data_IF_837011720689
#
_entry.id   IF_837011720689
#
_cell.length_a   1.000
_cell.length_b   1.000
_cell.length_c   1.000
_cell.angle_alpha   90.00
_cell.angle_beta   90.00
_cell.angle_gamma   90.00
#
_symmetry.space_group_name_H-M   'P 1'
#
loop_
_entity.id
_entity.type
_entity.pdbx_description
1 polymer ?
#
# COMPACT_ATOMS: atom_id res chain seq x y z
N UNK A 1 11.72 -10.32 21.59
CA UNK A 1 13.20 -9.99 21.28
C UNK A 1 13.25 -11.22 20.89
N UNK A 2 13.71 -10.90 19.64
CA UNK A 2 13.82 -11.80 18.26
C UNK A 2 15.15 -11.58 17.33
N UNK A 3 16.13 -10.87 17.85
CA UNK A 3 17.16 -10.38 16.80
C UNK A 3 18.57 -10.93 17.91
N UNK A 4 18.98 -12.52 16.89
CA UNK A 4 20.45 -13.18 17.61
C UNK A 4 21.13 -12.63 17.90
N UNK A 5 21.61 -10.84 17.64
CA UNK A 5 22.80 -10.57 18.07
C UNK A 5 22.53 -9.56 19.08
N UNK A 6 21.63 -9.29 19.84
CA UNK A 6 21.24 -9.26 21.73
C UNK A 6 21.82 -10.80 22.20
N UNK A 7 21.25 -11.51 21.95
CA UNK A 7 21.64 -13.22 22.51
C UNK A 7 23.25 -13.19 22.24
N UNK A 8 24.19 -12.41 21.65
CA UNK A 8 25.66 -12.88 21.62
C UNK A 8 26.30 -11.54 21.93
N UNK A 9 25.50 -10.90 23.06
CA UNK A 9 25.94 -9.32 23.36
C UNK A 9 26.95 -8.22 22.83
N UNK A 10 26.34 -8.70 21.19
CA UNK A 10 26.95 -7.77 20.43
C UNK A 10 26.43 -6.34 20.21
N UNK A 11 25.15 -6.49 20.32
CA UNK A 11 24.12 -4.78 20.84
C UNK A 11 23.56 -5.13 22.32
N UNK A 12 24.90 -5.19 22.92
CA UNK A 12 24.67 -5.09 24.31
C UNK A 12 26.10 -4.39 24.73
N UNK A 13 26.17 -3.34 25.97
CA UNK A 13 26.56 -2.41 26.97
C UNK A 13 26.32 -2.37 27.96
N UNK A 14 27.03 -3.58 29.52
CA UNK A 14 26.67 -3.14 30.77
C UNK A 14 25.68 -3.92 30.43
N UNK A 15 24.91 -4.90 30.05
CA UNK A 15 24.16 -6.32 30.28
C UNK A 15 22.25 -5.40 29.36
N UNK A 16 22.95 -4.41 29.19
CA UNK A 16 21.49 -3.24 28.17
C UNK A 16 21.44 -2.91 27.13
N UNK A 17 20.60 -2.93 25.94
CA UNK A 17 20.50 -2.92 24.53
C UNK A 17 20.91 -2.12 24.44
N UNK A 18 21.44 -1.99 23.44
CA UNK A 18 22.71 -0.71 22.77
C UNK A 18 21.64 -0.05 21.43
N UNK A 19 20.82 0.83 21.32
CA UNK A 19 19.67 1.44 20.07
C UNK A 19 20.65 2.77 19.33
N UNK A 20 20.61 2.43 18.15
CA UNK A 20 20.89 3.48 17.77
C UNK A 20 20.54 5.20 17.70
N UNK A 21 20.70 6.11 17.74
CA UNK A 21 20.09 7.55 18.31
C UNK A 21 19.24 7.91 16.88
N UNK A 22 19.03 7.59 15.72
CA UNK A 22 17.76 7.58 14.95
C UNK A 22 16.58 6.97 15.29
N UNK A 23 17.06 5.34 16.08
CA UNK A 23 16.10 4.82 15.93
C UNK A 23 15.31 5.40 17.36
N UNK A 24 15.63 5.77 18.07
CA UNK A 24 15.39 6.55 18.95
C UNK A 24 14.46 7.78 18.85
N UNK A 25 15.06 8.49 17.96
CA UNK A 25 14.50 9.47 17.39
C UNK A 25 13.09 9.24 16.77
N UNK A 26 13.29 7.86 16.01
CA UNK A 26 12.27 7.46 15.48
C UNK A 26 10.71 6.95 16.03
N UNK A 27 11.53 6.11 17.61
CA UNK A 27 10.84 5.42 18.33
C UNK A 27 9.87 6.62 18.98
N UNK A 28 10.77 7.86 19.76
CA UNK A 28 9.99 9.30 20.51
C UNK A 28 8.80 9.66 19.66
N UNK A 29 8.93 9.83 18.52
CA UNK A 29 8.45 10.87 17.41
C UNK A 29 7.11 10.26 17.02
N UNK A 30 7.33 8.31 17.37
CA UNK A 30 5.79 7.40 16.94
C UNK A 30 4.88 7.75 18.02
N UNK A 31 5.60 7.80 19.26
CA UNK A 31 4.92 7.18 21.02
C UNK A 31 5.00 8.57 21.62
N UNK A 32 5.49 10.05 21.58
CA UNK A 32 5.17 11.84 22.07
C UNK A 32 3.78 11.16 22.23
N UNK A 33 2.57 11.19 21.85
CA UNK A 33 1.17 10.93 21.93
C UNK A 33 0.60 10.18 23.27
N UNK A 34 1.39 9.15 23.00
CA UNK A 34 1.21 7.99 24.09
C UNK A 34 0.88 8.62 25.29
N UNK A 35 0.13 7.70 26.66
CA UNK A 35 0.37 8.16 27.57
C UNK A 35 1.46 7.11 28.09
N UNK A 36 2.02 7.38 29.07
CA UNK A 36 3.12 6.97 29.72
C UNK A 36 3.11 7.08 31.85
N UNK A 37 3.35 5.97 32.27
CA UNK A 37 3.29 6.05 33.87
C UNK A 37 5.05 5.83 33.89
N UNK A 38 5.15 6.03 35.52
CA UNK A 38 6.34 6.05 36.45
C UNK A 38 6.04 4.20 36.16
N UNK A 39 7.31 3.79 36.49
CA UNK A 39 7.37 1.95 36.30
C UNK A 39 6.52 1.95 37.72
N UNK A 40 6.03 0.82 37.82
CA UNK A 40 5.97 0.58 39.19
C UNK A 40 6.80 -0.72 39.63
N UNK A 41 7.97 -0.71 39.24
CA UNK A 41 9.16 -1.21 39.44
C UNK A 41 9.79 -0.59 40.85
N UNK A 42 9.32 0.95 41.06
CA UNK A 42 10.22 1.56 42.27
C UNK A 42 11.36 2.50 41.42
N UNK A 43 11.65 1.93 40.15
CA UNK A 43 12.54 2.91 40.03
C UNK A 43 12.57 4.31 39.44
N UNK A 44 12.69 5.28 39.97
CA UNK A 44 12.49 6.87 39.19
C UNK A 44 12.30 7.19 38.17
N UNK A 45 12.70 6.16 37.34
CA UNK A 45 13.52 6.74 36.38
C UNK A 45 13.59 5.60 34.80
N UNK A 46 13.19 4.96 35.49
CA UNK A 46 11.87 3.79 34.35
C UNK A 46 10.78 4.05 33.64
N UNK A 47 10.39 4.04 32.71
CA UNK A 47 9.05 4.66 32.32
C UNK A 47 8.04 3.08 31.42
N UNK A 48 7.23 3.32 31.62
CA UNK A 48 6.17 2.22 31.29
C UNK A 48 4.97 3.16 30.32
N UNK A 49 4.35 2.26 29.66
CA UNK A 49 2.88 2.59 29.11
C UNK A 49 2.20 2.65 29.50
N UNK A 50 1.22 3.76 29.73
CA UNK A 50 -0.10 3.45 30.85
C UNK A 50 -0.88 2.51 30.00
N UNK A 51 -1.15 1.43 31.38
CA UNK A 51 -2.01 -0.18 31.37
C UNK A 51 -3.33 0.84 32.40
N UNK A 52 -4.16 -0.16 31.74
CA UNK A 52 -5.68 0.27 32.66
C UNK A 52 -5.27 -0.01 34.53
N UNK A 53 -4.46 -0.40 34.80
CA UNK A 53 -4.08 -0.71 36.27
C UNK A 53 -3.09 0.93 36.39
N UNK A 54 -2.61 1.58 36.01
CA UNK A 54 -2.07 2.97 35.86
C UNK A 54 -2.75 4.18 36.63
N UNK A 55 -2.37 4.22 37.80
CA UNK A 55 -3.36 5.06 38.29
C UNK A 55 -2.84 6.57 38.42
N UNK A 56 -1.95 6.96 36.95
CA UNK A 56 -1.61 8.43 37.00
C UNK A 56 -0.51 8.22 35.40
N UNK A 57 -1.15 9.11 34.55
CA UNK A 57 -0.84 8.59 33.36
C UNK A 57 -0.55 10.40 32.63
N UNK A 58 0.64 9.94 32.18
CA UNK A 58 0.81 11.88 31.61
C UNK A 58 1.38 11.54 30.17
N UNK A 59 1.09 12.77 29.07
CA UNK A 59 1.65 12.31 27.81
C UNK A 59 3.24 12.04 27.74
N UNK A 60 3.49 11.27 27.02
CA UNK A 60 4.72 11.42 26.88
C UNK A 60 6.03 12.56 26.28
N UNK A 61 5.67 13.15 25.97
CA UNK A 61 6.03 14.93 25.50
C UNK A 61 6.05 15.85 26.45
N UNK A 62 4.79 15.87 27.17
CA UNK A 62 5.13 16.73 28.65
C UNK A 62 5.88 15.94 29.68
N UNK A 63 6.21 14.90 29.56
CA UNK A 63 7.02 14.25 30.53
C UNK A 63 8.84 14.34 30.42
N UNK A 64 8.83 14.05 28.86
CA UNK A 64 10.62 14.02 28.45
C UNK A 64 10.33 14.62 26.98
N UNK A 65 11.19 15.75 27.12
CA UNK A 65 11.69 16.22 25.47
C UNK A 65 12.48 15.69 24.70
N UNK A 66 13.31 14.55 25.00
CA UNK A 66 14.46 14.53 24.42
C UNK A 66 14.10 13.03 24.55
N UNK A 67 14.65 12.41 22.91
CA UNK A 67 14.58 11.03 22.47
C UNK A 67 15.59 10.29 23.01
N UNK A 68 17.10 11.02 23.45
CA UNK A 68 18.17 10.18 23.97
C UNK A 68 17.54 10.26 25.85
N UNK A 69 16.76 10.82 25.83
CA UNK A 69 16.12 10.54 27.58
C UNK A 69 15.11 9.34 27.53
N UNK A 70 14.71 9.34 26.48
CA UNK A 70 13.40 8.40 26.53
C UNK A 70 14.06 6.88 26.50
N UNK A 71 15.02 6.70 25.53
CA UNK A 71 15.28 5.49 25.28
C UNK A 71 16.07 4.82 26.71
N UNK A 72 16.69 6.03 27.12
CA UNK A 72 17.43 5.65 28.31
C UNK A 72 16.07 5.01 29.67
N UNK A 73 15.47 5.93 29.52
CA UNK A 73 14.19 5.63 30.82
C UNK A 73 13.30 4.31 30.12
N UNK A 74 13.39 4.12 29.25
CA UNK A 74 12.97 2.68 28.30
C UNK A 74 13.37 1.48 28.74
N UNK A 75 15.29 1.69 29.39
CA UNK A 75 16.03 1.07 29.79
C UNK A 75 16.91 0.63 29.06
N UNK A 76 16.87 1.26 27.85
CA UNK A 76 17.82 0.96 26.46
C UNK A 76 19.63 1.86 27.40
N UNK A 77 20.41 1.74 26.07
CA UNK A 77 21.73 2.78 26.57
C UNK A 77 21.91 2.55 24.90
N UNK A 78 21.83 4.33 24.59
CA UNK A 78 22.21 5.33 23.44
C UNK A 78 23.90 5.56 23.70
N UNK A 79 24.36 5.34 22.92
CA UNK A 79 25.51 5.75 22.05
C UNK A 79 25.80 7.01 21.81
N UNK A 80 26.28 7.83 22.40
CA UNK A 80 26.43 9.45 22.28
C UNK A 80 27.52 9.69 21.17
N UNK A 81 26.56 10.15 19.94
CA UNK A 81 27.09 10.49 18.76
C UNK A 81 27.98 11.90 19.45
N UNK A 82 29.14 11.70 19.93
CA UNK A 82 30.05 12.45 19.77
C UNK A 82 30.73 13.01 18.60
N UNK A 83 30.45 14.24 17.94
CA UNK A 83 30.32 14.56 16.70
C UNK A 83 31.83 15.35 16.37
N UNK A 84 33.01 14.57 17.13
CA UNK A 84 34.28 14.84 16.93
C UNK A 84 34.47 13.81 16.08
N UNK A 85 34.72 14.22 14.32
CA UNK A 85 35.92 13.55 13.59
C UNK A 85 36.79 13.33 14.72
N UNK A 86 37.38 12.35 14.46
CA UNK A 86 38.36 11.79 15.57
C UNK A 86 39.11 10.74 14.66
N UNK A 87 39.56 11.59 13.93
CA UNK A 87 40.65 10.65 12.72
C UNK A 87 42.01 10.80 13.61
N UNK A 88 42.05 9.67 14.10
CA UNK A 88 43.32 8.81 15.22
C UNK A 88 42.36 8.04 15.81
N UNK A 89 41.67 6.49 15.68
CA UNK A 89 42.47 5.50 16.59
C UNK A 89 42.06 4.35 15.38
N UNK A 90 42.78 3.76 14.71
CA UNK A 90 42.80 1.98 14.06
C UNK A 90 42.40 1.86 14.93
N UNK A 91 41.49 0.76 15.40
CA UNK A 91 41.23 -0.37 16.32
C UNK A 91 40.45 -0.30 17.21
N UNK A 92 39.08 0.90 17.85
CA UNK A 92 38.58 0.66 18.71
C UNK A 92 37.42 0.54 17.42
N UNK A 93 36.68 -0.83 17.29
CA UNK A 93 35.12 -0.71 16.75
C UNK A 93 34.30 0.07 17.65
N UNK A 94 33.69 1.11 17.54
CA UNK A 94 32.30 1.50 17.46
C UNK A 94 31.62 1.11 18.08
N UNK A 95 31.47 0.61 19.17
CA UNK A 95 29.69 -0.23 19.76
C UNK A 95 28.62 -0.17 18.41
N UNK A 96 28.69 -1.17 18.27
CA UNK A 96 27.51 -1.77 17.16
C UNK A 96 26.21 -1.40 17.85
N UNK A 97 25.56 -0.41 17.27
CA UNK A 97 24.08 0.14 18.08
C UNK A 97 22.80 -0.99 16.56
N UNK A 98 21.50 -1.17 17.56
CA UNK A 98 20.77 -1.35 16.87
C UNK A 98 19.79 -1.01 16.27
N UNK A 99 19.75 -0.70 14.83
CA UNK A 99 18.71 0.37 14.25
C UNK A 99 17.02 0.19 13.72
N UNK A 100 17.18 -1.11 14.37
CA UNK A 100 15.59 -1.29 14.08
C UNK A 100 15.27 -2.53 13.48
N UNK A 101 16.16 -2.67 12.12
CA UNK A 101 16.19 -3.91 11.64
C UNK A 101 16.57 -5.48 11.54
N UNK A 102 15.85 -5.91 11.88
CA UNK A 102 16.29 -7.40 12.43
C UNK A 102 17.39 -7.78 11.59
N UNK A 103 18.70 -8.79 11.86
CA UNK A 103 19.76 -9.39 10.68
C UNK A 103 18.83 -10.47 10.25
N UNK A 104 17.95 -10.71 10.67
CA UNK A 104 16.86 -11.88 9.80
C UNK A 104 16.44 -11.29 8.50
N UNK A 105 16.09 -9.78 8.77
CA UNK A 105 15.76 -9.84 7.60
C UNK A 105 16.90 -9.43 5.97
N UNK A 106 18.27 -9.13 6.37
CA UNK A 106 18.75 -9.59 4.93
C UNK A 106 19.61 -10.54 5.08
N UNK A 107 18.60 -11.95 4.88
CA UNK A 107 18.55 -13.19 4.39
C UNK A 107 18.54 -14.02 5.34
N UNK A 108 17.47 -15.34 5.53
CA UNK A 108 17.75 -16.09 5.85
C UNK A 108 19.09 -16.53 5.73
N UNK A 109 19.81 -17.05 6.42
CA UNK A 109 21.53 -17.22 6.22
C UNK A 109 21.63 -18.15 4.90
N UNK A 110 22.34 -17.94 4.05
CA UNK A 110 22.65 -18.68 3.30
C UNK A 110 23.24 -20.03 3.62
N UNK A 111 22.62 -21.32 3.13
CA UNK A 111 22.36 -22.94 3.32
C UNK A 111 24.11 -22.77 3.16
N UNK A 112 25.20 -22.66 3.47
CA UNK A 112 26.60 -22.64 3.51
C UNK A 112 26.67 -23.88 2.67
N UNK A 113 26.75 -23.75 1.14
CA UNK A 113 27.29 -24.46 0.30
C UNK A 113 27.88 -23.36 -0.77
N UNK A 114 29.39 -23.83 -0.81
CA UNK A 114 30.47 -23.20 -1.57
C UNK A 114 30.02 -23.40 -3.04
N UNK A 115 30.09 -22.34 -3.96
CA UNK A 115 30.22 -22.13 -5.47
C UNK A 115 30.58 -20.86 -5.74
N UNK A 116 31.46 -20.56 -6.39
CA UNK A 116 31.98 -19.16 -6.53
C UNK A 116 31.22 -18.47 -7.89
N UNK A 117 31.30 -17.07 -8.53
CA UNK A 117 31.61 -15.93 -9.24
C UNK A 117 30.38 -15.95 -9.87
N UNK A 118 29.85 -14.86 -9.98
CA UNK A 118 29.33 -14.41 -11.50
C UNK A 118 28.29 -12.93 -11.37
N UNK A 119 28.98 -11.69 -11.60
CA UNK A 119 27.94 -10.67 -11.56
C UNK A 119 26.47 -11.22 -12.41
N UNK A 120 25.38 -10.63 -12.32
CA UNK A 120 24.47 -9.31 -13.00
C UNK A 120 23.23 -9.87 -11.71
N UNK A 121 22.05 -8.24 -12.82
CA UNK A 121 21.29 -8.18 -12.70
C UNK A 121 20.23 -7.90 -11.80
N UNK A 122 19.86 -6.20 -11.09
CA UNK A 122 18.71 -5.57 -11.80
C UNK A 122 17.80 -6.28 -12.22
N UNK A 123 16.99 -6.69 -11.73
CA UNK A 123 15.93 -7.26 -11.55
C UNK A 123 14.75 -7.91 -10.90
N UNK A 124 14.69 -7.63 -9.00
CA UNK A 124 13.99 -7.94 -8.35
C UNK A 124 12.77 -7.52 -7.93
N UNK A 125 12.00 -6.63 -9.23
CA UNK A 125 10.74 -6.24 -9.12
C UNK A 125 9.43 -7.09 -9.43
N UNK A 126 9.75 -7.90 -9.74
CA UNK A 126 8.64 -9.22 -10.59
C UNK A 126 8.21 -10.10 -9.36
N UNK A 127 9.52 -10.83 -8.92
CA UNK A 127 9.34 -12.07 -8.14
C UNK A 127 8.54 -11.93 -6.94
N UNK A 128 8.83 -10.59 -6.21
CA UNK A 128 8.12 -10.17 -5.16
C UNK A 128 6.15 -9.90 -5.09
N UNK A 129 5.88 -9.62 -6.34
CA UNK A 129 4.78 -8.87 -6.70
C UNK A 129 4.03 -10.68 -6.59
N UNK A 130 4.61 -12.09 -6.87
CA UNK A 130 4.03 -13.13 -6.74
C UNK A 130 3.79 -13.75 -5.84
N UNK A 131 4.27 -13.71 -4.40
CA UNK A 131 4.44 -13.91 -3.50
C UNK A 131 3.58 -13.32 -2.77
N UNK A 132 3.40 -11.79 -2.71
CA UNK A 132 2.44 -11.01 -1.95
C UNK A 132 1.23 -11.12 -2.91
N UNK A 133 0.73 -11.09 -4.13
CA UNK A 133 -0.44 -11.44 -4.22
C UNK A 133 -0.87 -13.06 -4.12
N UNK A 134 0.24 -14.17 -4.15
CA UNK A 134 -0.45 -15.36 -3.20
C UNK A 134 -0.60 -15.65 -2.17
N UNK A 135 -0.18 -14.46 -0.87
CA UNK A 135 -0.58 -14.53 0.74
C UNK A 135 -1.85 -13.77 0.16
N UNK A 136 -2.50 -12.40 -0.48
CA UNK A 136 -3.53 -11.67 -0.28
C UNK A 136 -4.82 -12.55 -0.95
N UNK A 137 -4.61 -13.48 -2.29
CA UNK A 137 -5.46 -13.95 -3.13
C UNK A 137 -6.52 -14.65 -1.73
N UNK A 138 -5.55 -15.90 -0.55
CA UNK A 138 -6.43 -16.15 0.22
C UNK A 138 -7.22 -15.54 1.16
N UNK A 139 -7.20 -14.07 1.54
CA UNK A 139 -7.98 -14.25 1.97
C UNK A 139 -8.52 -12.95 1.40
N UNK A 140 -8.35 -12.57 0.41
CA UNK A 140 -9.65 -12.13 -0.71
C UNK A 140 -10.62 -12.88 -0.89
N UNK A 141 -9.88 -14.26 -1.53
CA UNK A 141 -11.45 -15.01 -1.46
C UNK A 141 -12.48 -15.37 -0.72
N UNK A 142 -12.24 -15.83 0.74
CA UNK A 142 -13.05 -15.42 2.18
C UNK A 142 -13.81 -14.35 1.98
N UNK A 143 -13.46 -12.96 1.49
CA UNK A 143 -13.96 -12.10 1.56
C UNK A 143 -14.90 -11.81 0.52
N UNK A 144 -14.97 -12.17 -0.84
CA UNK A 144 -15.44 -12.78 -2.31
C UNK A 144 -16.54 -13.37 -2.29
N UNK A 145 -16.21 -14.64 -1.14
CA UNK A 145 -17.81 -15.15 -0.68
C UNK A 145 -18.72 -15.03 -0.28
N UNK A 146 -18.88 -13.33 0.69
CA UNK A 146 -20.22 -12.97 0.69
C UNK A 146 -20.91 -12.56 -0.11
N UNK A 147 -22.13 -12.24 -0.34
CA UNK A 147 -23.21 -12.01 -1.37
C UNK A 147 -23.10 -10.03 -1.09
N UNK A 148 -23.00 -10.43 0.01
CA UNK A 148 -23.00 -8.25 0.31
C UNK A 148 -22.06 -7.90 -0.39
N UNK A 149 -20.70 -8.52 -0.79
CA UNK A 149 -19.03 -8.04 -1.05
C UNK A 149 -19.77 -7.89 -2.84
N UNK A 150 -20.56 -8.89 -3.34
CA UNK A 150 -21.08 -8.63 -4.86
C UNK A 150 -21.75 -7.81 -5.26
N UNK A 151 -22.60 -7.32 -4.39
CA UNK A 151 -23.63 -6.36 -4.66
C UNK A 151 -22.73 -4.98 -4.50
N UNK A 152 -22.05 -5.10 -4.05
CA UNK A 152 -20.84 -3.51 -3.33
C UNK A 152 -20.02 -3.78 -4.27
N UNK A 153 -19.37 -4.56 -5.40
CA UNK A 153 -18.84 -4.54 -6.26
C UNK A 153 -19.31 -3.67 -7.90
N UNK A 154 -20.60 -4.58 -7.17
CA UNK A 154 -21.35 -4.52 -9.00
C UNK A 154 -21.72 -3.01 -9.11
N UNK A 155 -22.08 -2.90 -7.58
CA UNK A 155 -22.70 -1.26 -7.62
C UNK A 155 -21.68 -0.27 -7.95
N UNK A 156 -20.40 -0.71 -7.37
CA UNK A 156 -19.41 0.46 -7.73
C UNK A 156 -18.74 -0.06 -8.99
N UNK A 157 -18.67 -0.98 -9.52
CA UNK A 157 -18.29 -0.80 -10.97
C UNK A 157 -19.47 -0.55 -11.99
N UNK A 158 -20.50 -0.18 -11.70
CA UNK A 158 -21.75 0.51 -12.02
C UNK A 158 -20.97 1.83 -12.15
N UNK A 159 -20.95 2.66 -10.57
CA UNK A 159 -20.35 4.07 -10.31
C UNK A 159 -19.50 4.13 -11.52
N UNK A 160 -18.22 3.46 -11.27
CA UNK A 160 -16.72 3.60 -12.82
C UNK A 160 -17.13 3.66 -14.15
N UNK A 161 -18.14 3.07 -13.91
CA UNK A 161 -18.59 2.84 -15.78
C UNK A 161 -19.43 4.21 -16.02
N UNK A 162 -20.42 4.76 -15.19
CA UNK A 162 -20.84 5.94 -15.66
C UNK A 162 -19.41 7.16 -15.36
N UNK A 163 -19.20 6.97 -14.64
CA UNK A 163 -17.79 8.34 -14.43
C UNK A 163 -16.79 8.14 -15.69
N UNK A 164 -16.83 6.35 -16.05
CA UNK A 164 -15.62 6.99 -17.62
C UNK A 164 -17.03 7.01 -18.93
N UNK A 165 -18.09 6.76 -18.96
CA UNK A 165 -19.01 7.29 -20.00
C UNK A 165 -18.93 8.59 -20.19
N UNK A 166 -18.85 9.54 -18.60
CA UNK A 166 -19.36 11.12 -18.56
C UNK A 166 -17.93 11.83 -19.08
N UNK A 167 -16.84 11.00 -18.34
CA UNK A 167 -14.90 11.65 -18.63
C UNK A 167 -14.85 11.19 -20.47
N UNK A 168 -15.47 10.19 -20.91
CA UNK A 168 -15.34 10.26 -22.55
C UNK A 168 -16.31 11.65 -23.07
N UNK A 169 -17.33 11.29 -22.71
CA UNK A 169 -18.32 12.71 -23.00
C UNK A 169 -17.42 14.31 -23.81
N UNK A 170 -17.13 14.35 -22.16
CA UNK A 170 -16.18 15.34 -21.90
C UNK A 170 -14.78 15.54 -22.28
N UNK A 171 -14.26 14.15 -22.72
CA UNK A 171 -13.29 14.30 -23.84
C UNK A 171 -13.31 14.79 -25.10
N UNK A 172 -14.68 14.23 -25.46
CA UNK A 172 -14.90 14.40 -27.35
C UNK A 172 -15.25 15.85 -27.40
N UNK A 173 -16.24 16.54 -26.26
CA UNK A 173 -16.52 17.86 -26.28
C UNK A 173 -15.31 18.90 -26.24
N UNK A 174 -14.32 18.46 -25.50
CA UNK A 174 -12.83 19.29 -25.68
C UNK A 174 -11.75 18.97 -26.68
N UNK A 175 -12.13 18.08 -27.54
CA UNK A 175 -11.29 17.34 -28.54
C UNK A 175 -12.19 18.20 -29.89
N UNK A 176 -13.47 18.40 -29.94
CA UNK A 176 -14.49 19.36 -30.97
C UNK A 176 -13.69 20.59 -31.34
N UNK A 177 -13.49 21.09 -29.41
CA UNK A 177 -13.57 22.88 -28.89
C UNK A 177 -11.81 22.73 -29.87
N UNK A 178 -10.76 22.24 -29.46
CA UNK A 178 -9.56 22.46 -29.97
C UNK A 178 -9.69 22.40 -31.65
N UNK A 179 -10.41 21.15 -31.96
CA UNK A 179 -10.35 21.27 -33.38
C UNK A 179 -10.94 22.52 -34.40
N UNK A 180 -12.54 23.13 -33.76
CA UNK A 180 -12.76 24.36 -33.97
C UNK A 180 -11.49 25.38 -33.95
N UNK A 181 -10.76 25.46 -32.84
CA UNK A 181 -9.58 26.42 -32.76
C UNK A 181 -8.56 26.58 -33.76
N UNK A 182 -8.35 25.11 -33.82
CA UNK A 182 -7.50 25.09 -34.69
C UNK A 182 -7.54 25.57 -36.59
N UNK A 183 -8.93 25.13 -36.24
CA UNK A 183 -10.02 25.61 -37.99
C UNK A 183 -9.84 27.30 -37.88
N UNK A 184 -10.10 27.83 -36.94
CA UNK A 184 -10.09 29.38 -37.01
C UNK A 184 -8.57 29.98 -36.82
N UNK A 185 -7.66 29.19 -36.33
CA UNK A 185 -6.56 29.81 -36.01
C UNK A 185 -5.72 29.65 -37.91
N UNK A 186 -6.51 28.56 -38.89
CA UNK A 186 -5.54 28.46 -39.60
C UNK A 186 -5.95 29.44 -40.83
N UNK A 187 -7.45 29.82 -40.53
CA UNK A 187 -8.25 30.87 -41.44
C UNK A 187 -7.70 32.22 -41.47
N UNK A 188 -7.75 32.83 -39.77
CA UNK A 188 -6.50 33.97 -39.47
C UNK A 188 -5.25 33.73 -40.13
N UNK A 189 -4.08 32.43 -40.29
CA UNK A 189 -3.03 32.80 -40.86
C UNK A 189 -3.18 32.58 -42.28
N UNK A 190 -4.35 32.33 -43.12
CA UNK A 190 -3.98 32.35 -44.47
C UNK A 190 -4.66 33.48 -45.23
N UNK A 191 -5.84 33.73 -44.17
CA UNK A 191 -6.19 35.54 -44.87
C UNK A 191 -6.84 35.35 -46.22
N UNK A 192 -7.67 34.55 -45.91
CA UNK A 192 -8.29 34.57 -47.10
C UNK A 192 -9.50 35.11 -47.05
N UNK A 193 -9.28 36.56 -47.19
CA UNK A 193 -10.72 37.86 -47.36
C UNK A 193 -10.67 36.49 -48.24
N UNK A 194 -12.46 35.96 -47.66
CA UNK A 194 -13.60 35.48 -48.92
C UNK A 194 -13.87 36.73 -49.68
N UNK A 195 -13.36 37.05 -51.07
CA UNK A 195 -14.08 37.32 -52.23
C UNK A 195 -15.11 36.37 -52.46
N UNK A 196 -16.13 37.25 -51.92
CA UNK A 196 -17.47 36.81 -51.69
C UNK A 196 -18.02 36.69 -53.83
N UNK A 197 -17.64 35.15 -54.52
CA UNK A 197 -18.20 34.44 -55.40
C UNK A 197 -19.76 33.81 -55.48
N UNK A 198 -20.35 35.00 -55.36
CA UNK A 198 -21.32 35.21 -55.59
C UNK A 198 -22.01 33.55 -56.66
N UNK A 199 -22.19 32.40 -55.29
CA UNK A 199 -22.73 31.22 -56.45
C UNK A 199 -24.45 31.20 -55.80
N UNK A 200 -24.60 31.71 -57.33
CA UNK A 200 -26.24 31.94 -57.95
C UNK A 200 -27.08 30.84 -57.37
N UNK A 201 -28.05 30.98 -57.01
CA UNK A 201 -29.06 30.16 -56.02
C UNK A 201 -29.53 28.87 -57.25
N UNK A 202 -29.73 27.67 -56.91
CA UNK A 202 -30.58 27.12 -58.20
C UNK A 202 -31.36 26.54 -56.89
N UNK A 203 -33.04 26.09 -57.14
CA UNK A 203 -33.59 25.71 -56.55
C UNK A 203 -34.27 24.06 -57.38
N UNK A 204 -35.20 23.62 -56.33
CA UNK A 204 -35.58 22.42 -56.78
C UNK A 204 -35.30 21.48 -57.30
N UNK A 205 -35.56 20.20 -57.00
CA UNK A 205 -36.86 19.65 -56.58
C UNK A 205 -36.72 17.99 -56.02
N UNK A 206 -37.28 17.33 -55.73
CA UNK A 206 -38.51 15.77 -55.53
C UNK A 206 -37.38 15.17 -55.76
N UNK A 207 -37.43 13.75 -55.58
CA UNK A 207 -39.38 13.18 -54.96
C UNK A 207 -38.89 11.61 -54.24
N UNK A 208 -39.22 11.28 -53.71
CA UNK A 208 -40.04 9.83 -53.64
C UNK A 208 -39.00 8.35 -52.67
N UNK A 209 -39.34 8.06 -51.90
CA UNK A 209 -40.29 6.63 -51.68
C UNK A 209 -39.18 5.44 -51.57
N UNK A 210 -39.03 4.62 -50.91
CA UNK A 210 -39.73 3.32 -50.49
C UNK A 210 -39.31 2.87 -49.21
N UNK A 211 -40.37 1.97 -48.61
CA UNK A 211 -40.31 1.45 -47.52
C UNK A 211 -40.30 0.00 -47.86
N UNK A 212 -39.27 -1.12 -47.40
CA UNK A 212 -39.53 -2.24 -47.30
C UNK A 212 -38.34 -3.21 -46.54
N UNK A 213 -38.19 -4.38 -46.04
CA UNK A 213 -39.43 -5.04 -45.09
C UNK A 213 -38.72 -6.31 -44.65
N UNK A 214 -38.98 -6.58 -43.34
CA UNK A 214 -38.66 -8.13 -42.72
C UNK A 214 -37.07 -8.29 -42.36
N UNK A 215 -36.17 -9.32 -41.81
CA UNK A 215 -37.00 -10.23 -41.18
C UNK A 215 -36.69 -10.49 -39.65
N UNK A 216 -37.39 -11.57 -39.60
CA UNK A 216 -37.71 -12.47 -38.05
C UNK A 216 -36.81 -13.44 -37.72
N UNK A 217 -36.12 -13.79 -37.03
CA UNK A 217 -35.66 -14.99 -36.14
C UNK A 217 -36.26 -15.29 -35.02
N UNK A 218 -37.18 -16.06 -34.26
CA UNK A 218 -37.93 -16.80 -33.50
C UNK A 218 -37.10 -17.69 -33.36
N UNK A 219 -37.35 -18.66 -32.15
CA UNK A 219 -36.93 -20.41 -32.25
C UNK A 219 -36.08 -20.27 -30.89
N UNK A 220 -35.54 -21.09 -30.18
CA UNK A 220 -36.96 -21.82 -28.60
C UNK A 220 -36.08 -22.03 -27.39
N UNK A 221 -36.68 -22.19 -26.76
CA UNK A 221 -37.50 -23.04 -25.75
C UNK A 221 -36.54 -24.65 -25.06
N UNK A 222 -35.73 -25.04 -24.51
CA UNK A 222 -36.92 -25.51 -23.64
C UNK A 222 -35.37 -26.79 -22.80
N UNK A 223 -35.26 -26.84 -21.77
CA UNK A 223 -36.41 -27.32 -20.66
C UNK A 223 -35.27 -27.45 -19.35
N UNK A 224 -35.88 -27.30 -17.87
CA UNK A 224 -35.96 -28.68 -17.09
C UNK A 224 -35.30 -29.48 -16.67
N UNK A 225 -34.92 -29.93 -15.45
CA UNK A 225 -34.91 -30.02 -14.47
C UNK A 225 -34.11 -30.05 -13.03
N UNK A 226 -34.33 -29.97 -12.12
CA UNK A 226 -35.44 -30.92 -10.90
C UNK A 226 -34.19 -31.91 -11.03
N UNK A 227 -33.82 -32.00 -9.54
CA UNK A 227 -33.43 -32.83 -8.92
C UNK A 227 -32.70 -32.55 -7.51
N UNK A 228 -33.27 -32.80 -6.27
CA UNK A 228 -33.86 -33.40 -5.08
C UNK A 228 -32.38 -33.14 -4.39
N UNK A 229 -33.14 -32.56 -3.07
CA UNK A 229 -32.74 -32.78 -1.65
C UNK A 229 -31.88 -34.08 -1.60
N UNK A 230 -30.78 -34.25 -0.63
CA UNK A 230 -30.57 -35.16 0.88
C UNK A 230 -29.28 -35.07 1.07
N UNK A 231 -29.71 -34.80 2.67
CA UNK A 231 -29.43 -34.41 3.37
C UNK A 231 -29.01 -36.22 4.43
N UNK A 232 -28.47 -36.67 5.79
CA UNK A 232 -27.33 -36.45 6.72
C UNK A 232 -26.45 -37.17 6.66
N UNK A 233 -24.70 -37.24 7.08
CA UNK A 233 -24.19 -37.86 7.97
C UNK A 233 -23.26 -37.30 8.52
N UNK A 234 -22.79 -36.60 10.01
CA UNK A 234 -22.82 -37.42 11.32
C UNK A 234 -21.55 -37.81 11.16
N UNK A 235 -20.05 -37.89 11.83
CA UNK A 235 -19.26 -38.69 12.82
C UNK A 235 -18.88 -37.99 13.58
N UNK A 236 -19.15 -38.04 14.95
CA UNK A 236 -18.58 -37.84 16.02
C UNK A 236 -16.90 -38.48 16.38
N UNK A 237 -16.31 -38.06 17.22
CA UNK A 237 -15.37 -38.20 18.71
C UNK A 237 -14.17 -38.53 18.06
N UNK A 238 -12.63 -38.45 19.17
CA UNK A 238 -12.26 -38.93 19.48
C UNK A 238 -11.35 -37.95 20.48
N UNK A 239 -11.40 -38.05 21.61
CA UNK A 239 -10.65 -38.18 22.69
C UNK A 239 -9.23 -38.93 22.64
N UNK A 240 -7.92 -38.70 23.63
CA UNK A 240 -7.12 -38.93 23.32
C UNK A 240 -6.06 -38.68 24.13
N UNK A 241 -5.64 -38.53 25.49
CA UNK A 241 -4.56 -38.82 26.16
C UNK A 241 -3.68 -37.98 26.52
#
# INVERSE_FOLDING_TARGET
MCEPRFGTGEYESKGKAVLCPELCEKWFNACKEEFVSASPSGSSSALTFCEDSSLICSRLSATLGDSISFCRQMGYEVPEDDGGVSLGSFGQSRPSCFNGVPTASFGAAPKRSEGSEGYRRRRDSQDDWQEWFRGIGLAVYEVLCRPEVWLLLLVLGFLLNQLVQQARDIMLTQMQEEKLQRRQQILQRYGVEEEEEEIETVPAADEKDSATLHDRREEKTEGSESSRCSSPYRMTAMEGS
#
